data_IF_101809931796
#
_entry.id   IF_101809931796
#
_cell.length_a   1.000
_cell.length_b   1.000
_cell.length_c   1.000
_cell.angle_alpha   90.00
_cell.angle_beta   90.00
_cell.angle_gamma   90.00
#
_symmetry.space_group_name_H-M   'P 1'
#
loop_
_entity.id
_entity.type
_entity.pdbx_description
1 polymer ?
#
# COMPACT_ATOMS: atom_id res chain seq x y z
N UNK A 1 -22.15 58.42 -38.54
CA UNK A 1 -20.82 58.00 -39.14
C UNK A 1 -20.22 56.50 -38.54
N UNK A 2 -20.49 55.31 -39.01
CA UNK A 2 -21.20 54.69 -40.20
C UNK A 2 -21.53 53.66 -40.60
N UNK A 3 -22.16 52.88 -40.92
CA UNK A 3 -22.71 51.47 -41.41
C UNK A 3 -21.61 50.28 -40.64
N UNK A 4 -22.93 48.79 -41.13
CA UNK A 4 -22.59 48.04 -40.95
C UNK A 4 -22.03 47.51 -42.42
N UNK A 5 -21.52 46.32 -42.71
CA UNK A 5 -22.74 44.81 -43.35
C UNK A 5 -21.77 43.46 -42.64
N UNK A 6 -23.00 42.59 -42.57
CA UNK A 6 -22.79 41.51 -43.09
C UNK A 6 -21.80 40.51 -43.21
N UNK A 7 -22.11 39.16 -42.38
CA UNK A 7 -21.91 37.80 -43.11
C UNK A 7 -22.56 36.93 -42.47
N UNK A 8 -24.61 36.38 -42.92
CA UNK A 8 -24.28 35.06 -42.59
C UNK A 8 -24.24 34.19 -44.11
N UNK A 9 -24.27 32.76 -44.30
CA UNK A 9 -24.99 31.63 -43.48
C UNK A 9 -24.26 30.80 -43.07
N UNK A 10 -24.42 29.77 -43.12
CA UNK A 10 -25.72 28.59 -42.97
C UNK A 10 -26.29 27.63 -42.31
N UNK A 11 -27.12 27.24 -41.93
CA UNK A 11 -27.81 25.31 -40.97
C UNK A 11 -27.50 24.85 -42.64
N UNK A 12 -27.70 23.93 -42.25
CA UNK A 12 -28.69 22.60 -42.26
C UNK A 12 -29.17 21.58 -41.19
N UNK A 13 -30.25 21.67 -40.41
CA UNK A 13 -30.86 20.55 -39.95
C UNK A 13 -31.04 19.39 -40.36
N UNK A 14 -30.77 18.58 -39.26
CA UNK A 14 -31.68 17.25 -38.94
C UNK A 14 -31.21 16.56 -37.44
N UNK A 15 -32.00 16.02 -36.05
CA UNK A 15 -33.67 15.53 -36.40
C UNK A 15 -34.28 16.14 -35.33
N UNK A 16 -35.14 16.31 -34.83
CA UNK A 16 -35.73 16.29 -33.71
C UNK A 16 -37.32 16.06 -34.15
N UNK A 17 -37.63 14.74 -33.78
CA UNK A 17 -39.82 14.51 -34.19
C UNK A 17 -39.75 15.01 -32.60
N UNK A 18 -40.49 16.13 -33.40
CA UNK A 18 -42.22 16.08 -32.79
C UNK A 18 -43.19 15.76 -33.84
N UNK A 19 -44.17 15.13 -32.56
CA UNK A 19 -44.99 14.21 -33.18
C UNK A 19 -46.46 14.82 -32.13
N UNK A 20 -46.77 15.62 -33.32
CA UNK A 20 -48.12 16.54 -33.01
C UNK A 20 -49.54 15.51 -33.24
N UNK A 21 -50.33 15.30 -32.34
CA UNK A 21 -51.72 15.52 -32.61
C UNK A 21 -52.44 15.00 -33.48
N UNK A 22 -52.44 13.54 -33.72
CA UNK A 22 -53.52 13.39 -34.31
C UNK A 22 -55.11 13.30 -33.27
N UNK A 23 -55.92 13.93 -34.18
CA UNK A 23 -57.23 13.75 -33.64
C UNK A 23 -58.91 13.21 -34.67
N UNK A 24 -59.30 12.38 -34.17
CA UNK A 24 -60.36 11.98 -34.69
C UNK A 24 -61.30 10.66 -34.25
N UNK A 25 -61.97 10.86 -33.75
CA UNK A 25 -62.89 10.30 -32.75
C UNK A 25 -62.96 8.56 -32.19
N UNK A 26 -63.49 8.22 -31.63
CA UNK A 26 -64.64 7.22 -30.93
C UNK A 26 -65.04 7.19 -29.45
N UNK A 27 -65.93 8.12 -29.59
CA UNK A 27 -66.54 8.37 -28.07
C UNK A 27 -67.38 6.85 -27.88
N UNK A 28 -66.78 5.76 -27.13
CA UNK A 28 -67.02 4.84 -26.65
C UNK A 28 -66.47 4.63 -25.44
N UNK A 29 -67.34 3.88 -24.21
CA UNK A 29 -67.07 3.76 -23.02
C UNK A 29 -65.86 3.22 -22.70
N UNK A 30 -64.87 4.24 -21.77
CA UNK A 30 -63.58 3.36 -21.40
C UNK A 30 -64.19 2.28 -19.88
N UNK A 31 -64.51 1.00 -19.94
CA UNK A 31 -64.94 0.15 -19.02
C UNK A 31 -63.87 0.05 -17.84
N UNK A 32 -63.62 0.46 -17.54
CA UNK A 32 -62.98 0.43 -16.24
C UNK A 32 -63.03 -1.23 -15.67
N UNK A 33 -62.96 -2.23 -15.43
CA UNK A 33 -62.89 -3.10 -14.65
C UNK A 33 -63.34 -3.15 -13.39
N UNK A 34 -64.31 -3.62 -12.31
CA UNK A 34 -64.64 -3.57 -11.44
C UNK A 34 -63.98 -4.05 -10.19
N UNK A 35 -62.37 -4.42 -10.51
CA UNK A 35 -62.35 -5.05 -9.51
C UNK A 35 -60.69 -4.52 -8.99
N UNK A 36 -60.57 -3.88 -8.45
CA UNK A 36 -59.12 -2.88 -7.45
C UNK A 36 -59.02 -3.63 -6.74
N UNK A 37 -60.18 -4.56 -5.89
CA UNK A 37 -59.78 -5.32 -4.53
C UNK A 37 -58.60 -5.97 -3.86
N UNK A 38 -57.73 -6.26 -4.91
CA UNK A 38 -56.38 -7.14 -4.96
C UNK A 38 -55.48 -6.07 -5.15
N UNK A 39 -55.06 -4.70 -5.21
CA UNK A 39 -54.28 -3.79 -5.55
C UNK A 39 -53.95 -3.43 -4.54
N UNK A 40 -52.50 -3.78 -4.04
CA UNK A 40 -52.36 -3.43 -2.84
C UNK A 40 -52.11 -1.28 -2.88
N UNK A 41 -52.77 -1.03 -1.34
CA UNK A 41 -52.79 0.28 -1.14
C UNK A 41 -50.93 0.76 -1.47
N UNK A 42 -51.32 2.28 -1.15
CA UNK A 42 -49.75 2.84 -1.33
C UNK A 42 -48.85 2.81 -0.20
N UNK A 43 -49.43 2.25 1.02
CA UNK A 43 -49.24 1.93 2.17
C UNK A 43 -48.75 0.70 2.58
N UNK A 44 -49.00 -0.71 2.04
CA UNK A 44 -48.68 -1.97 1.57
C UNK A 44 -47.81 -1.84 0.43
N UNK A 45 -47.77 -1.41 -0.44
CA UNK A 45 -46.25 -1.15 -1.43
C UNK A 45 -45.19 -0.26 -0.89
N UNK A 46 -45.55 0.44 0.20
CA UNK A 46 -44.41 1.39 0.99
C UNK A 46 -43.88 0.70 1.88
N UNK A 47 -44.50 -0.56 2.64
CA UNK A 47 -44.28 -2.21 3.57
C UNK A 47 -43.53 -2.56 2.96
N UNK A 48 -43.97 -3.19 1.87
CA UNK A 48 -43.39 -4.24 0.80
C UNK A 48 -41.99 -3.61 0.55
N UNK A 49 -41.94 -2.42 0.77
CA UNK A 49 -40.44 -1.86 -0.72
C UNK A 49 -39.73 -1.61 0.99
N UNK A 50 -40.11 -1.63 2.13
CA UNK A 50 -39.70 -1.66 3.10
C UNK A 50 -39.41 -2.59 3.60
N UNK A 51 -39.91 -3.85 3.53
CA UNK A 51 -39.57 -5.21 3.86
C UNK A 51 -38.32 -5.63 3.18
N UNK A 52 -38.90 -4.90 1.91
CA UNK A 52 -38.04 -5.80 0.77
C UNK A 52 -36.33 -5.44 0.30
N UNK A 53 -36.26 -3.69 1.31
CA UNK A 53 -35.07 -2.99 1.28
C UNK A 53 -34.71 -3.42 3.25
N UNK A 54 -35.63 -4.06 3.87
CA UNK A 54 -34.91 -4.95 5.07
C UNK A 54 -34.37 -6.01 5.13
N UNK A 55 -34.99 -7.14 4.30
CA UNK A 55 -34.59 -8.52 3.71
C UNK A 55 -33.26 -8.09 2.94
N UNK A 56 -33.06 -7.76 2.08
CA UNK A 56 -32.42 -7.26 0.49
C UNK A 56 -31.33 -6.23 1.29
N UNK A 57 -30.84 -5.82 2.17
CA UNK A 57 -29.68 -5.03 2.74
C UNK A 57 -29.19 -6.04 3.78
N UNK A 58 -28.87 -7.03 3.74
CA UNK A 58 -28.03 -7.11 4.49
C UNK A 58 -26.17 -7.03 3.79
N UNK A 59 -25.95 -5.78 3.95
CA UNK A 59 -24.25 -5.36 3.17
C UNK A 59 -23.79 -6.05 3.23
N UNK A 60 -23.45 -7.40 4.73
CA UNK A 60 -22.21 -8.03 4.27
C UNK A 60 -22.00 -8.60 3.27
N UNK A 61 -22.98 -9.04 2.43
CA UNK A 61 -23.06 -10.47 1.02
C UNK A 61 -22.93 -8.91 -0.07
N UNK A 62 -22.72 -7.83 -0.11
CA UNK A 62 -22.25 -7.05 -1.16
C UNK A 62 -21.00 -6.65 -1.39
N UNK A 63 -20.30 -6.60 0.00
CA UNK A 63 -18.96 -6.26 0.17
C UNK A 63 -18.42 -7.99 -0.32
N UNK A 64 -18.72 -9.01 0.17
CA UNK A 64 -18.34 -10.49 0.02
C UNK A 64 -18.38 -10.72 -1.86
N UNK A 65 -19.38 -10.80 -2.42
CA UNK A 65 -19.40 -10.66 -3.93
C UNK A 65 -18.39 -10.27 -4.58
N UNK A 66 -17.12 -9.38 -4.59
CA UNK A 66 -16.10 -8.93 -5.27
C UNK A 66 -14.74 -9.47 -4.60
N UNK A 67 -14.38 -10.44 -3.72
CA UNK A 67 -13.51 -11.21 -3.19
C UNK A 67 -13.35 -12.46 -3.27
N UNK A 68 -14.33 -13.46 -3.67
CA UNK A 68 -14.31 -14.71 -3.70
C UNK A 68 -13.18 -15.37 -5.26
N UNK A 69 -13.29 -14.12 -6.07
CA UNK A 69 -13.30 -14.77 -7.78
C UNK A 69 -11.15 -14.15 -7.40
N UNK A 70 -10.35 -15.57 -8.07
CA UNK A 70 -8.78 -15.35 -7.37
C UNK A 70 -7.77 -14.53 -8.68
N UNK A 71 -8.27 -13.24 -9.09
CA UNK A 71 -7.65 -12.31 -9.31
C UNK A 71 -6.08 -12.51 -9.11
N UNK A 72 -4.97 -12.66 -10.70
CA UNK A 72 -4.02 -13.27 -10.19
C UNK A 72 -2.94 -12.08 -9.62
N UNK A 73 -2.64 -12.05 -8.60
CA UNK A 73 -1.12 -11.67 -8.28
C UNK A 73 -0.61 -10.15 -9.36
N UNK A 74 -1.21 -9.21 -9.19
CA UNK A 74 -0.20 -8.20 -9.80
C UNK A 74 1.74 -8.26 -10.13
N UNK A 75 1.69 -7.92 -11.18
CA UNK A 75 3.20 -8.49 -11.66
C UNK A 75 4.20 -7.82 -10.88
N UNK A 76 3.71 -6.44 -10.08
CA UNK A 76 4.93 -5.65 -9.32
C UNK A 76 5.25 -6.44 -8.29
N UNK A 77 4.37 -7.11 -7.69
CA UNK A 77 4.82 -8.27 -6.47
C UNK A 77 5.74 -8.92 -6.99
N UNK A 78 5.69 -9.58 -7.83
CA UNK A 78 6.97 -10.56 -8.15
C UNK A 78 8.00 -9.89 -8.73
N UNK A 79 8.30 -8.38 -9.00
CA UNK A 79 9.33 -7.58 -9.16
C UNK A 79 9.43 -7.48 -7.62
N UNK A 80 8.56 -7.02 -7.19
CA UNK A 80 9.48 -6.87 -5.46
C UNK A 80 9.62 -7.80 -5.19
N UNK A 81 9.58 -9.51 -5.12
CA UNK A 81 10.19 -10.68 -4.54
C UNK A 81 11.38 -10.66 -5.03
N UNK A 82 11.58 -10.75 -6.43
CA UNK A 82 12.98 -10.32 -7.19
C UNK A 82 14.02 -9.90 -6.87
N UNK A 83 13.55 -8.37 -6.39
CA UNK A 83 14.39 -7.50 -6.05
C UNK A 83 14.76 -7.75 -4.46
N UNK A 84 13.69 -8.55 -3.37
CA UNK A 84 14.17 -8.39 -2.43
C UNK A 84 15.37 -9.88 -2.27
N UNK A 85 15.10 -10.93 -3.36
CA UNK A 85 15.86 -11.80 -3.18
C UNK A 85 17.34 -10.88 -3.58
N UNK A 86 17.45 -10.36 -4.33
CA UNK A 86 18.59 -9.60 -5.08
C UNK A 86 19.33 -8.95 -4.29
N UNK A 87 18.60 -8.13 -2.85
CA UNK A 87 18.86 -7.44 -1.73
C UNK A 87 19.66 -8.30 -0.87
N UNK A 88 18.47 -9.80 -0.85
CA UNK A 88 19.01 -10.66 0.55
C UNK A 88 20.38 -11.25 0.11
N UNK A 89 20.59 -11.43 -1.31
CA UNK A 89 22.22 -12.26 -1.68
C UNK A 89 23.22 -11.14 -1.37
N UNK A 90 23.26 -9.71 -1.74
CA UNK A 90 24.01 -8.88 -1.23
C UNK A 90 24.09 -8.77 0.13
N UNK A 91 23.31 -8.96 1.11
CA UNK A 91 22.85 -8.67 2.58
C UNK A 91 23.91 -10.01 3.15
N UNK A 92 23.83 -11.24 2.64
CA UNK A 92 24.22 -12.61 2.38
C UNK A 92 25.82 -12.63 2.31
N UNK A 93 26.48 -11.89 1.56
CA UNK A 93 27.67 -11.60 0.89
C UNK A 93 28.29 -10.43 2.33
N UNK A 94 27.72 -9.36 2.44
CA UNK A 94 28.21 -8.63 3.49
C UNK A 94 28.54 -9.12 4.79
N UNK A 95 27.33 -10.04 5.32
CA UNK A 95 27.62 -11.04 6.93
C UNK A 95 28.11 -11.86 6.09
N UNK A 96 28.47 -12.74 5.28
CA UNK A 96 29.51 -13.83 5.09
C UNK A 96 30.71 -13.44 5.72
N UNK A 97 31.18 -11.77 4.52
CA UNK A 97 32.46 -11.77 5.24
C UNK A 97 32.14 -10.93 6.23
N UNK A 98 31.46 -10.66 7.00
CA UNK A 98 31.60 -9.78 8.23
C UNK A 98 32.12 -11.17 9.31
N UNK A 99 31.42 -11.79 9.25
CA UNK A 99 31.82 -13.18 10.25
C UNK A 99 33.00 -13.31 9.80
N UNK A 100 33.70 -13.92 8.44
CA UNK A 100 34.84 -13.78 8.15
C UNK A 100 36.38 -13.35 8.40
N UNK A 101 35.48 -12.07 8.81
CA UNK A 101 37.13 -11.51 9.50
C UNK A 101 36.26 -10.29 10.68
N UNK A 102 35.47 -11.16 11.25
CA UNK A 102 34.57 -10.27 12.68
C UNK A 102 35.93 -9.85 13.80
N UNK A 103 36.85 -10.81 13.76
CA UNK A 103 38.26 -10.35 14.83
C UNK A 103 38.57 -8.97 14.74
N UNK A 104 39.06 -8.83 12.99
CA UNK A 104 39.49 -7.82 12.57
C UNK A 104 38.39 -5.89 12.76
N UNK A 105 37.61 -6.59 12.55
CA UNK A 105 36.16 -5.34 12.45
C UNK A 105 36.10 -4.58 14.10
N UNK A 106 35.90 -6.14 14.58
CA UNK A 106 35.91 -5.41 16.41
C UNK A 106 36.99 -5.04 16.67
N UNK A 107 38.55 -5.27 16.39
CA UNK A 107 39.50 -4.81 16.92
C UNK A 107 39.79 -2.92 15.96
N UNK A 108 39.64 -2.92 14.97
CA UNK A 108 39.27 -1.73 14.07
C UNK A 108 37.85 -0.54 14.52
N UNK A 109 37.10 -1.32 15.18
CA UNK A 109 35.80 -0.65 15.58
C UNK A 109 36.16 -0.07 17.20
N UNK A 110 37.21 -1.23 18.09
CA UNK A 110 37.51 -0.66 18.99
C UNK A 110 38.50 0.54 18.89
N UNK A 111 39.35 0.53 18.60
CA UNK A 111 40.47 1.83 17.95
C UNK A 111 39.42 3.06 17.77
N UNK A 112 38.75 3.32 16.72
CA UNK A 112 37.62 3.85 16.59
C UNK A 112 36.79 4.83 17.93
N UNK A 113 36.07 3.43 18.46
CA UNK A 113 35.58 3.68 19.52
C UNK A 113 37.02 4.80 20.91
N UNK A 114 38.14 4.44 21.25
CA UNK A 114 38.59 4.49 22.01
C UNK A 114 39.08 6.01 21.45
N UNK A 115 39.20 6.59 19.98
CA UNK A 115 39.63 7.86 19.65
C UNK A 115 38.45 8.46 19.96
N UNK A 116 37.31 8.22 19.74
CA UNK A 116 36.17 8.87 20.14
C UNK A 116 35.73 9.05 21.33
N UNK A 117 36.24 8.11 22.23
CA UNK A 117 36.60 8.81 23.54
C UNK A 117 37.62 9.86 24.10
N UNK A 118 38.57 9.80 23.22
CA UNK A 118 39.71 10.83 23.34
C UNK A 118 39.18 12.05 23.36
N UNK A 119 38.55 12.15 22.42
CA UNK A 119 37.82 13.49 21.11
C UNK A 119 36.75 13.96 22.07
N UNK A 120 35.76 13.03 22.48
CA UNK A 120 34.50 13.78 22.84
C UNK A 120 34.15 12.91 23.86
N UNK A 121 34.76 13.19 25.22
CA UNK A 121 34.82 12.29 26.76
C UNK A 121 32.99 12.66 27.21
N UNK A 122 32.06 13.78 26.80
CA UNK A 122 30.93 14.20 27.16
C UNK A 122 29.51 12.94 26.48
N UNK A 123 30.14 12.96 25.04
CA UNK A 123 29.55 12.08 24.17
C UNK A 123 29.39 10.88 23.98
N UNK A 124 30.48 10.57 24.60
CA UNK A 124 31.30 8.92 24.39
C UNK A 124 31.07 8.27 25.37
N UNK A 125 30.91 6.55 25.15
CA UNK A 125 30.65 5.27 26.28
C UNK A 125 31.96 5.07 27.16
N UNK A 126 31.47 5.07 28.12
CA UNK A 126 32.61 5.00 29.12
C UNK A 126 33.73 4.18 28.65
N UNK A 127 34.62 4.39 28.93
CA UNK A 127 36.09 3.82 28.59
C UNK A 127 35.95 2.24 29.19
N UNK A 128 35.34 1.88 30.41
CA UNK A 128 34.93 0.45 31.22
C UNK A 128 34.62 -0.18 29.86
N UNK A 129 33.88 0.04 29.18
CA UNK A 129 32.80 -0.17 28.04
C UNK A 129 33.25 -1.09 26.68
N UNK A 130 34.19 -0.20 26.08
CA UNK A 130 34.85 -0.10 24.65
C UNK A 130 34.56 -1.53 24.40
N UNK A 131 35.79 -2.39 25.46
CA UNK A 131 36.01 -3.85 24.73
C UNK A 131 34.49 -4.86 24.57
N UNK A 132 33.60 -4.22 25.78
CA UNK A 132 32.52 -5.13 25.51
C UNK A 132 31.45 -4.88 24.34
N UNK A 133 31.31 -3.18 24.08
CA UNK A 133 31.24 -2.67 23.09
C UNK A 133 30.91 -3.12 21.79
N UNK A 134 32.88 -3.02 21.44
CA UNK A 134 33.36 -3.84 20.22
C UNK A 134 33.51 -5.27 19.71
N UNK A 135 33.45 -5.95 20.88
CA UNK A 135 32.92 -7.61 21.03
C UNK A 135 31.72 -7.66 20.45
N UNK A 136 30.82 -6.97 21.12
CA UNK A 136 29.35 -7.18 20.53
C UNK A 136 28.46 -6.51 19.67
N UNK A 137 28.40 -5.39 19.05
CA UNK A 137 28.21 -4.46 18.17
C UNK A 137 28.20 -5.30 16.35
N UNK A 138 29.34 -5.31 16.40
CA UNK A 138 29.63 -6.61 14.80
C UNK A 138 28.53 -8.03 14.74
N UNK A 139 29.03 -8.63 15.55
CA UNK A 139 27.79 -9.66 15.24
C UNK A 139 26.93 -9.77 16.00
N UNK A 140 25.63 -8.29 16.87
CA UNK A 140 24.71 -8.26 16.79
C UNK A 140 24.19 -7.94 15.56
N UNK A 141 24.86 -6.97 14.69
CA UNK A 141 24.30 -6.12 13.88
C UNK A 141 24.23 -7.09 12.27
N UNK A 142 25.39 -7.97 12.36
CA UNK A 142 24.90 -8.98 11.49
C UNK A 142 23.83 -10.15 11.52
N UNK A 143 23.54 -10.59 12.76
CA UNK A 143 22.60 -11.38 13.51
C UNK A 143 20.85 -10.69 13.22
N UNK A 144 21.53 -9.28 13.25
CA UNK A 144 19.77 -8.35 13.28
C UNK A 144 19.49 -8.55 12.08
N UNK A 145 20.70 -8.27 10.95
CA UNK A 145 20.29 -8.48 9.67
C UNK A 145 20.17 -9.34 8.58
N UNK A 146 20.27 -10.44 9.60
CA UNK A 146 19.58 -11.65 8.77
C UNK A 146 18.02 -11.69 9.29
N UNK A 147 18.14 -12.13 10.93
CA UNK A 147 16.65 -11.79 11.60
C UNK A 147 15.42 -11.13 10.70
N UNK A 148 16.18 -9.76 10.49
CA UNK A 148 15.08 -8.60 9.37
C UNK A 148 14.63 -9.33 8.03
N UNK A 149 16.13 -9.61 7.74
CA UNK A 149 15.49 -10.50 6.40
C UNK A 149 14.65 -11.58 6.83
N UNK A 150 14.73 -12.65 7.24
CA UNK A 150 13.95 -13.86 7.93
C UNK A 150 13.05 -13.05 7.91
N UNK A 151 11.94 -12.00 8.35
CA UNK A 151 11.16 -12.05 8.94
C UNK A 151 10.12 -11.03 7.62
N UNK A 152 10.88 -10.73 6.79
CA UNK A 152 10.38 -9.96 5.37
C UNK A 152 10.14 -10.49 4.82
N UNK A 153 10.73 -11.81 4.90
CA UNK A 153 10.24 -13.18 3.29
C UNK A 153 8.98 -13.32 3.62
N UNK A 154 8.26 -14.04 5.18
CA UNK A 154 7.50 -14.45 5.12
C UNK A 154 5.47 -13.21 4.99
N UNK A 155 6.24 -12.24 5.75
CA UNK A 155 5.55 -11.25 5.28
C UNK A 155 4.81 -10.51 3.82
N UNK A 156 6.08 -10.41 2.96
CA UNK A 156 6.20 -10.50 1.49
C UNK A 156 4.95 -11.92 0.59
N UNK A 157 5.33 -13.05 1.25
CA UNK A 157 4.84 -14.23 1.01
C UNK A 157 3.21 -14.05 1.47
N UNK A 158 2.97 -13.68 2.06
CA UNK A 158 1.72 -13.28 2.82
C UNK A 158 1.12 -12.17 2.60
N UNK A 159 1.71 -10.82 1.92
CA UNK A 159 1.15 -10.16 0.82
C UNK A 159 0.60 -10.57 -0.45
N UNK A 160 1.48 -11.67 -1.16
CA UNK A 160 0.66 -11.99 -2.23
C UNK A 160 -0.15 -13.20 -2.34
N UNK A 161 0.12 -14.51 -1.03
CA UNK A 161 -0.91 -15.54 -0.89
C UNK A 161 -2.28 -14.79 -0.15
N UNK A 162 -1.87 -14.72 0.92
CA UNK A 162 -3.23 -14.04 2.00
C UNK A 162 -4.00 -12.52 1.04
N UNK A 163 -3.56 -12.15 0.05
CA UNK A 163 -3.88 -10.93 -0.76
C UNK A 163 -3.82 -9.49 0.92
N UNK A 164 -3.06 -9.29 2.01
CA UNK A 164 -3.56 -8.84 3.20
C UNK A 164 -2.68 -7.57 3.29
N UNK A 165 -3.35 -6.32 3.03
CA UNK A 165 -2.91 -4.94 3.33
C UNK A 165 -2.21 -4.88 4.84
N UNK A 166 -2.36 -5.16 5.74
CA UNK A 166 -1.76 -5.26 6.74
C UNK A 166 -0.32 -6.21 6.58
N UNK A 167 -0.09 -6.92 6.26
CA UNK A 167 1.24 -7.73 5.46
C UNK A 167 1.95 -6.79 4.99
N UNK A 168 1.61 -6.24 4.08
CA UNK A 168 2.06 -5.11 3.44
C UNK A 168 2.73 -4.31 3.99
N UNK A 169 1.67 -3.43 4.91
CA UNK A 169 2.36 -2.65 5.57
C UNK A 169 3.30 -2.74 6.60
N UNK A 170 3.47 -4.03 7.07
CA UNK A 170 4.45 -4.16 8.27
C UNK A 170 5.73 -4.53 7.66
N UNK A 171 5.58 -5.57 6.39
CA UNK A 171 6.95 -5.51 5.50
C UNK A 171 7.51 -4.72 5.16
N UNK A 172 6.74 -3.38 4.79
CA UNK A 172 7.03 -1.92 4.52
C UNK A 172 7.43 -1.63 5.90
N UNK A 173 7.30 -1.15 6.55
CA UNK A 173 8.01 -0.79 7.81
C UNK A 173 9.30 -1.41 8.67
N UNK A 174 9.16 -3.02 8.07
CA UNK A 174 10.49 -3.52 8.52
C UNK A 174 11.48 -3.61 7.27
N UNK A 175 11.26 -3.38 6.24
CA UNK A 175 11.80 -2.54 5.40
C UNK A 175 12.41 -1.19 5.78
N UNK A 176 11.81 -0.13 6.14
CA UNK A 176 12.16 1.44 6.50
C UNK A 176 13.21 1.03 7.96
N UNK A 177 12.66 0.09 8.58
CA UNK A 177 13.79 -0.11 9.80
C UNK A 177 15.23 -0.66 9.33
N UNK A 178 15.01 -1.89 8.31
CA UNK A 178 16.29 -2.41 7.85
C UNK A 178 16.86 -1.23 6.65
N UNK A 179 16.71 -0.18 6.18
CA UNK A 179 17.26 1.07 5.82
C UNK A 179 17.59 1.79 6.40
N UNK A 180 16.97 2.00 7.54
CA UNK A 180 17.71 2.51 8.73
C UNK A 180 19.13 2.42 9.46
N UNK A 181 19.05 0.83 9.56
CA UNK A 181 20.12 0.24 9.92
C UNK A 181 21.17 -0.45 9.38
N UNK A 182 21.15 -0.25 7.63
CA UNK A 182 22.40 -0.55 6.45
C UNK A 182 23.30 0.83 6.58
N UNK A 183 22.73 1.95 6.71
CA UNK A 183 24.29 3.06 6.56
C UNK A 183 24.79 2.84 7.88
N UNK A 184 24.15 2.65 8.82
CA UNK A 184 24.59 2.89 9.97
C UNK A 184 25.69 1.09 10.56
N UNK A 185 25.64 0.51 9.91
CA UNK A 185 26.44 -0.93 9.52
C UNK A 185 26.95 -1.03 8.70
N UNK A 186 27.15 -0.25 7.67
CA UNK A 186 28.18 0.37 6.16
C UNK A 186 29.27 1.35 7.02
N UNK A 187 28.78 2.15 7.99
CA UNK A 187 30.07 2.99 8.74
C UNK A 187 30.79 2.08 9.82
N UNK A 188 29.85 1.42 10.50
CA UNK A 188 30.72 0.58 12.00
C UNK A 188 31.85 -0.51 11.51
N UNK A 189 30.96 -1.68 10.33
CA UNK A 189 31.66 -2.67 9.96
C UNK A 189 32.49 -2.09 9.02
N UNK A 190 32.29 -1.66 8.17
CA UNK A 190 33.21 -1.38 6.66
C UNK A 190 33.73 -0.30 5.86
N UNK A 191 33.20 1.05 6.78
CA UNK A 191 33.99 2.49 6.33
C UNK A 191 35.62 2.37 6.97
N UNK A 192 36.50 1.47 6.83
CA UNK A 192 37.84 1.37 7.21
C UNK A 192 38.85 1.34 5.98
N UNK A 193 40.04 2.06 5.70
CA UNK A 193 41.10 2.12 4.80
C UNK A 193 41.34 0.59 4.33
N UNK A 194 41.27 -0.89 5.33
CA UNK A 194 41.77 -1.81 5.13
C UNK A 194 40.73 -2.70 4.86
N UNK A 195 39.53 -2.15 4.52
CA UNK A 195 38.42 -3.22 4.20
C UNK A 195 38.25 -2.86 2.94
N UNK A 196 37.79 -4.03 1.70
CA UNK A 196 37.60 -4.00 0.57
C UNK A 196 36.86 -2.71 0.35
N UNK A 197 36.44 -1.41 -0.40
CA UNK A 197 35.72 -0.55 -1.34
C UNK A 197 34.41 -1.29 -1.69
N UNK A 198 34.36 -2.39 -2.44
CA UNK A 198 33.67 -3.19 -3.23
C UNK A 198 32.59 -3.23 -2.25
N UNK A 199 32.80 -3.53 -1.20
CA UNK A 199 31.69 -4.03 0.73
C UNK A 199 30.87 -3.32 0.90
N UNK A 200 31.78 -1.71 0.30
CA UNK A 200 30.82 -0.36 0.94
C UNK A 200 29.90 -0.21 -0.55
N UNK A 201 29.92 -0.44 -1.58
CA UNK A 201 29.46 -0.84 -2.97
C UNK A 201 27.98 -2.05 -2.88
N UNK A 202 28.33 -2.94 -2.52
CA UNK A 202 27.27 -3.89 -2.06
C UNK A 202 26.34 -3.52 -1.10
N UNK A 203 26.56 -2.67 0.01
CA UNK A 203 25.69 -2.23 1.16
C UNK A 203 25.08 -1.12 0.28
N UNK A 204 25.46 -0.62 -0.66
CA UNK A 204 24.14 0.57 -1.22
C UNK A 204 23.54 -0.16 -2.43
N UNK A 205 23.98 -1.50 -2.89
CA UNK A 205 23.22 -1.95 -3.44
C UNK A 205 21.57 -2.57 -2.99
N UNK A 206 22.39 -3.17 -1.86
CA UNK A 206 21.39 -3.63 -0.57
C UNK A 206 20.10 -2.56 -0.80
N UNK A 207 20.65 -1.34 0.00
CA UNK A 207 19.46 -0.96 0.28
C UNK A 207 18.81 0.03 -0.90
N UNK A 208 19.48 -0.01 -2.29
CA UNK A 208 18.52 0.57 -3.05
C UNK A 208 17.19 -0.62 -3.53
N UNK A 209 18.22 -2.03 -3.82
CA UNK A 209 16.91 -3.23 -3.78
C UNK A 209 16.19 -3.32 -3.08
N UNK A 210 16.50 -3.32 -1.87
CA UNK A 210 14.89 -3.42 -0.65
C UNK A 210 14.34 -2.16 -0.75
N UNK A 211 15.17 -0.70 -1.04
CA UNK A 211 14.16 0.49 -1.06
C UNK A 211 13.56 0.36 -2.41
N UNK A 212 13.78 -0.06 -3.76
CA UNK A 212 13.06 -0.57 -4.74
C UNK A 212 11.69 -1.24 -4.46
N UNK A 213 11.92 -2.76 -4.19
CA UNK A 213 11.32 -3.48 -3.17
C UNK A 213 9.90 -2.76 -2.52
N UNK A 214 10.18 -2.13 -1.75
CA UNK A 214 9.23 -1.44 -1.16
C UNK A 214 8.35 -1.10 -1.85
N UNK A 215 8.69 0.07 -2.82
CA UNK A 215 8.07 0.66 -3.57
C UNK A 215 7.07 0.20 -4.66
N UNK A 216 7.56 -1.02 -5.37
CA UNK A 216 7.06 -2.00 -6.18
C UNK A 216 5.84 -2.53 -5.33
N UNK A 217 6.06 -3.18 -3.90
CA UNK A 217 4.30 -3.04 -3.02
C UNK A 217 3.75 -2.01 -2.50
N UNK A 218 4.47 -0.74 -2.95
CA UNK A 218 2.86 0.65 -2.78
C UNK A 218 2.54 0.96 -4.25
N UNK A 219 2.82 0.44 -5.26
CA UNK A 219 2.67 0.85 -6.58
C UNK A 219 0.73 0.36 -6.42
N UNK A 220 0.65 1.52 -7.51
CA UNK A 220 -1.31 1.51 -7.34
C UNK A 220 -2.18 0.10 -7.93
N UNK A 221 -1.10 -0.81 -8.80
CA UNK A 221 -1.35 -1.78 -9.26
C UNK A 221 -1.51 -2.58 -8.07
N UNK A 222 -0.54 -2.80 -6.79
CA UNK A 222 -0.98 -3.73 -5.91
C UNK A 222 -2.07 -3.01 -4.88
N UNK A 223 -2.27 -1.59 -4.54
CA UNK A 223 -3.07 -1.04 -4.01
C UNK A 223 -4.28 -1.30 -4.35
N UNK A 224 -4.56 -1.47 -6.09
CA UNK A 224 -6.04 -1.76 -6.43
C UNK A 224 -6.58 -3.34 -6.52
N UNK A 225 -5.26 -4.12 -6.12
CA UNK A 225 -5.90 -5.26 -6.03
C UNK A 225 -5.84 -5.94 -4.70
N UNK A 226 -4.89 -5.30 -3.70
CA UNK A 226 -5.85 -5.05 -2.60
C UNK A 226 -6.88 -4.73 -1.94
N UNK A 227 -7.59 -5.62 -0.76
CA UNK A 227 -9.31 -5.60 -0.33
C UNK A 227 -9.16 -3.90 0.27
N UNK A 228 -10.14 -3.41 -0.27
CA UNK A 228 -10.14 -1.80 0.83
C UNK A 228 -10.16 -2.04 2.35
N UNK A 229 -9.58 -1.01 2.53
CA UNK A 229 -9.14 -0.74 3.82
C UNK A 229 -10.28 -1.09 4.64
N UNK A 230 -10.15 -2.04 5.54
CA UNK A 230 -11.39 -1.77 6.61
C UNK A 230 -11.55 -0.51 7.80
N UNK A 231 -10.83 0.40 7.36
CA UNK A 231 -10.76 1.42 8.19
C UNK A 231 -11.91 2.19 7.83
N UNK A 232 -12.82 2.31 8.82
CA UNK A 232 -14.23 3.14 8.31
C UNK A 232 -13.56 5.00 7.86
N UNK A 233 -13.96 5.24 6.80
CA UNK A 233 -13.42 6.69 6.31
C UNK A 233 -14.18 7.54 7.60
N UNK A 234 -13.58 8.68 7.89
CA UNK A 234 -14.62 9.26 8.85
C UNK A 234 -15.59 10.19 8.60
N UNK A 235 -15.52 10.17 7.44
CA UNK A 235 -16.84 10.73 6.18
C UNK A 235 -18.00 9.95 6.40
N UNK A 236 -18.46 8.73 6.97
CA UNK A 236 -18.96 8.04 7.34
C UNK A 236 -19.25 8.18 8.42
N UNK A 237 -18.82 8.27 9.46
CA UNK A 237 -19.11 8.99 10.58
C UNK A 237 -19.77 10.17 10.75
N UNK A 238 -19.71 11.29 9.82
CA UNK A 238 -20.23 12.69 9.74
C UNK A 238 -21.33 12.76 8.51
N UNK A 239 -22.31 11.58 8.43
CA UNK A 239 -23.84 11.67 8.24
C UNK A 239 -25.01 12.40 9.34
N UNK A 240 -24.86 13.44 9.05
CA UNK A 240 -25.26 13.84 9.84
C UNK A 240 -27.18 14.03 9.19
N UNK A 241 -27.74 12.98 9.65
CA UNK A 241 -29.06 12.59 9.51
C UNK A 241 -29.92 13.36 10.20
N UNK A 242 -30.39 14.19 9.89
CA UNK A 242 -31.48 15.14 10.90
C UNK A 242 -32.51 14.43 10.94
N UNK A 243 -32.68 13.76 11.86
CA UNK A 243 -33.72 13.14 13.02
C UNK A 243 -34.04 15.14 13.49
N UNK A 244 -35.73 15.16 13.27
CA UNK A 244 -36.50 16.43 13.98
C UNK A 244 -36.58 17.22 12.35
N UNK A 245 -38.04 16.55 12.56
CA UNK A 245 -38.89 17.74 12.20
C UNK A 245 -40.48 16.59 12.21
#
# INVERSE_FOLDING_TARGET
>A
MTQDPEEQPTDPQSDRPNLEKSSAGSSDSIHVPPDLSGMPTLAELDALDMAELAAGRKSKDKDHANFDEPAPPPASLHHAWLLWVGAAVAALVSVVYGFANLGAISDLLNERLQVGVAQDPNNAAPADRIDSLSGLFPPALLIITLVLLAIQYPLLVATSRRRSRGARNIYVTMVVVMLLCIPMGMDLLFDYPSVPGALRIVGWIQFALLLLSALFTLRRSVDRWLPPSERMKPSHLIRPGNRLK
#
